data_IF_193666317716
#
_entry.id   IF_193666317716
#
_cell.length_a   1.000
_cell.length_b   1.000
_cell.length_c   1.000
_cell.angle_alpha   90.00
_cell.angle_beta   90.00
_cell.angle_gamma   90.00
#
_symmetry.space_group_name_H-M   'P 1'
#
loop_
_entity.id
_entity.type
_entity.pdbx_description
1 polymer ?
#
# COMPACT_ATOMS: atom_id res chain seq x y z
N UNK A 1 -19.39 -3.03 4.45
CA UNK A 1 -18.26 -2.70 4.26
C UNK A 1 -17.57 -1.45 3.84
N UNK A 2 -16.33 -0.81 4.39
CA UNK A 2 -15.46 0.45 3.88
C UNK A 2 -14.88 -0.01 3.18
N UNK A 3 -14.66 1.42 1.79
CA UNK A 3 -13.64 1.37 1.06
C UNK A 3 -12.47 1.96 1.92
N UNK A 4 -11.01 1.25 1.38
CA UNK A 4 -10.14 2.16 1.81
C UNK A 4 -9.02 2.64 1.11
N UNK A 5 -8.57 3.90 1.06
CA UNK A 5 -7.26 3.82 0.44
C UNK A 5 -6.55 3.80 1.15
N UNK A 6 -5.48 2.40 0.59
CA UNK A 6 -4.39 2.44 1.12
C UNK A 6 -2.89 2.19 0.38
N UNK A 7 -2.48 3.66 1.10
CA UNK A 7 -1.10 4.29 0.35
C UNK A 7 0.02 3.76 0.26
N UNK A 8 0.84 2.82 -0.06
CA UNK A 8 2.07 2.26 0.04
C UNK A 8 2.80 3.61 -0.08
N UNK A 9 3.90 3.71 0.84
CA UNK A 9 5.08 4.57 0.61
C UNK A 9 6.24 4.11 1.03
N UNK A 10 7.91 4.17 -0.17
CA UNK A 10 9.09 3.86 0.05
C UNK A 10 9.65 5.18 1.23
N UNK A 11 11.11 4.30 1.60
CA UNK A 11 11.92 4.96 2.16
C UNK A 11 12.63 6.06 1.28
N UNK A 12 13.07 5.98 -0.05
CA UNK A 12 13.67 6.20 -0.92
C UNK A 12 13.19 5.64 -2.13
N UNK A 13 11.74 6.61 -2.42
CA UNK A 13 10.78 6.79 -3.74
C UNK A 13 11.47 6.62 -4.75
N UNK A 14 11.12 6.49 -5.86
CA UNK A 14 11.81 7.25 -6.85
C UNK A 14 10.76 8.63 -7.20
N UNK A 15 11.58 9.39 -8.52
CA UNK A 15 10.27 10.80 -8.37
C UNK A 15 9.33 10.72 -8.34
N UNK A 16 8.57 9.28 -9.65
CA UNK A 16 7.47 9.13 -9.86
C UNK A 16 6.30 8.60 -8.45
N UNK A 17 6.91 8.07 -7.43
CA UNK A 17 6.76 7.12 -6.52
C UNK A 17 6.34 8.73 -5.19
N UNK A 18 6.86 9.35 -5.14
CA UNK A 18 7.21 10.42 -3.53
C UNK A 18 5.46 10.55 -3.46
N UNK A 19 4.82 10.31 -3.82
CA UNK A 19 2.91 10.45 -3.53
C UNK A 19 2.81 9.15 -2.60
N UNK A 20 3.52 8.26 -3.32
CA UNK A 20 3.65 6.90 -2.65
C UNK A 20 2.81 6.34 -3.80
N UNK A 21 2.15 5.03 -3.87
CA UNK A 21 1.04 4.51 -4.18
C UNK A 21 -0.43 3.91 -4.07
N UNK A 22 -1.33 4.24 -3.98
CA UNK A 22 -2.66 4.26 -3.74
C UNK A 22 -3.18 2.55 -4.69
N UNK A 23 -3.90 1.88 -3.35
CA UNK A 23 -4.34 0.81 -3.21
C UNK A 23 -6.00 0.79 -2.99
N UNK A 24 -7.05 0.82 -3.72
CA UNK A 24 -8.79 1.05 -2.83
C UNK A 24 -8.77 -0.51 -2.57
N UNK A 25 -9.03 -0.58 -1.39
CA UNK A 25 -9.37 -2.24 -0.99
C UNK A 25 -10.83 -1.89 -0.21
N UNK A 26 -11.41 -2.59 -0.61
CA UNK A 26 -13.42 -3.22 0.45
C UNK A 26 -12.82 -3.84 1.17
N UNK A 27 -13.30 -3.63 2.79
CA UNK A 27 -12.22 -4.29 3.73
C UNK A 27 -13.68 -3.99 5.16
N UNK A 28 -13.35 -4.90 5.81
CA UNK A 28 -14.22 -4.54 7.56
C UNK A 28 -13.31 -3.59 8.28
N UNK A 29 -11.97 -3.50 8.26
CA UNK A 29 -11.24 -2.85 9.20
C UNK A 29 -10.34 -2.29 8.51
N UNK A 30 -9.37 -1.42 8.80
CA UNK A 30 -8.58 -0.71 8.06
C UNK A 30 -7.03 -2.27 8.63
N UNK A 31 -7.27 -3.02 9.48
CA UNK A 31 -6.25 -3.75 9.37
C UNK A 31 -6.41 -4.74 8.10
N UNK A 32 -7.81 -5.05 8.23
CA UNK A 32 -7.82 -6.22 6.68
C UNK A 32 -7.55 -5.59 5.36
N UNK A 33 -7.64 -4.14 5.05
CA UNK A 33 -7.58 -3.69 4.24
C UNK A 33 -5.89 -3.13 3.95
N UNK A 34 -5.18 -2.89 5.54
CA UNK A 34 -3.53 -2.86 4.93
C UNK A 34 -3.65 -4.10 4.61
N UNK A 35 -3.80 -5.30 5.00
CA UNK A 35 -3.05 -7.01 4.51
C UNK A 35 -3.49 -7.74 3.60
N UNK A 36 -4.56 -6.92 2.80
CA UNK A 36 -5.09 -7.06 1.74
C UNK A 36 -4.24 -6.28 0.43
N UNK A 37 -3.98 -4.65 0.46
CA UNK A 37 -2.95 -3.74 -0.05
C UNK A 37 -1.58 -4.28 0.04
N UNK A 38 -1.17 -4.93 1.50
CA UNK A 38 0.24 -5.55 1.32
C UNK A 38 0.49 -6.92 0.17
N UNK A 39 -0.67 -7.57 -0.19
CA UNK A 39 -0.34 -9.00 -0.54
C UNK A 39 -0.46 -8.39 -2.21
N UNK A 40 -1.28 -7.55 -2.29
CA UNK A 40 -1.69 -6.99 -3.76
C UNK A 40 -0.19 -6.15 -4.33
N UNK A 41 0.38 -5.60 -3.25
CA UNK A 41 1.94 -4.51 -3.61
C UNK A 41 2.73 -5.56 -3.35
N UNK A 42 3.01 -6.91 -2.85
CA UNK A 42 3.59 -8.08 -3.24
C UNK A 42 3.48 -8.88 -4.73
N UNK A 43 2.35 -8.78 -4.92
CA UNK A 43 1.83 -9.87 -6.09
C UNK A 43 2.25 -8.57 -7.59
N UNK A 44 1.84 -7.54 -7.81
CA UNK A 44 2.38 -6.41 -8.34
C UNK A 44 4.05 -5.93 -8.40
N UNK A 45 4.70 -6.79 -7.76
CA UNK A 45 6.05 -6.64 -7.55
C UNK A 45 6.72 -5.43 -6.35
N UNK A 46 5.82 -4.53 -6.47
CA UNK A 46 6.16 -2.94 -5.40
C UNK A 46 7.11 -3.67 -4.10
N UNK A 47 6.57 -4.51 -3.64
CA UNK A 47 7.62 -5.25 -2.45
C UNK A 47 7.86 -6.15 -2.40
N UNK A 48 8.84 -7.03 -1.84
CA UNK A 48 9.06 -8.50 -1.55
C UNK A 48 10.61 -8.53 -1.72
N UNK A 49 11.15 -10.06 -2.12
CA UNK A 49 12.74 -10.64 -2.23
C UNK A 49 12.99 -10.27 -3.64
N UNK A 50 13.34 -8.70 -3.60
CA UNK A 50 14.04 -8.30 -5.10
C UNK A 50 13.37 -6.85 -5.66
N UNK A 51 12.35 -6.71 -4.47
CA UNK A 51 12.46 -4.91 -4.27
C UNK A 51 13.68 -4.25 -3.95
N UNK A 52 14.10 -3.43 -4.46
CA UNK A 52 15.44 -2.98 -3.98
C UNK A 52 14.70 -1.04 -3.03
N UNK A 53 13.33 -1.70 -2.82
CA UNK A 53 12.85 -0.18 -2.36
C UNK A 53 12.60 -0.60 -0.86
N UNK A 54 13.85 -0.31 0.03
CA UNK A 54 14.28 -0.10 1.57
C UNK A 54 13.49 -0.16 2.63
N UNK A 55 12.70 0.51 3.40
CA UNK A 55 11.86 -0.13 4.12
C UNK A 55 10.55 0.49 3.35
N UNK A 56 9.41 0.01 3.64
CA UNK A 56 8.08 0.76 3.59
C UNK A 56 7.00 0.80 4.77
N UNK A 57 5.84 1.67 3.96
CA UNK A 57 4.81 1.96 5.51
C UNK A 57 3.69 2.10 4.58
N UNK A 58 2.80 1.19 4.62
CA UNK A 58 1.49 1.28 4.48
C UNK A 58 0.09 2.46 5.24
N UNK A 59 -0.13 3.24 5.07
CA UNK A 59 -1.30 4.36 5.37
C UNK A 59 -3.30 3.75 5.09
N UNK A 60 -3.40 3.52 5.62
CA UNK A 60 -5.22 3.57 5.58
C UNK A 60 -6.01 4.59 5.86
N UNK A 61 -7.11 5.08 4.62
CA UNK A 61 -7.77 5.94 5.40
C UNK A 61 -8.95 5.84 4.36
N UNK A 62 -10.50 5.62 5.24
CA UNK A 62 -11.72 5.75 4.87
C UNK A 62 -12.03 6.25 4.21
N UNK A 63 -12.50 5.94 3.33
CA UNK A 63 -13.39 7.12 1.85
C UNK A 63 -14.52 7.04 3.03
N UNK A 64 -15.04 8.27 3.44
CA UNK A 64 -16.57 8.71 4.06
C UNK A 64 -17.24 8.85 2.68
#
# INVERSE_FOLDING_TARGET
MTTYIVTLRFEHPAWDEINGIPYEIDAESKRDAIKSARRKAERDGHIGAGAMTGRTWFKAEAQV
#
